data_IF_680289929660
#
_entry.id   IF_680289929660
#
_cell.length_a   1.000
_cell.length_b   1.000
_cell.length_c   1.000
_cell.angle_alpha   90.00
_cell.angle_beta   90.00
_cell.angle_gamma   90.00
#
_symmetry.space_group_name_H-M   'P 1'
#
loop_
_entity.id
_entity.type
_entity.pdbx_description
1 polymer ?
#
# COMPACT_ATOMS: atom_id res chain seq x y z
N UNK A 1 0.15 5.78 0.19
CA UNK A 1 -0.58 5.36 1.17
C UNK A 1 0.10 4.89 2.07
N UNK A 2 0.86 5.70 3.04
CA UNK A 2 1.59 4.11 4.10
C UNK A 2 0.52 4.18 5.57
N UNK A 3 0.61 2.60 5.61
CA UNK A 3 -0.06 2.41 6.79
C UNK A 3 0.85 1.91 7.76
N UNK A 4 0.85 2.65 8.88
CA UNK A 4 1.77 2.62 10.51
C UNK A 4 1.31 1.17 10.66
N UNK A 5 0.31 0.93 11.52
CA UNK A 5 -0.41 0.28 12.18
C UNK A 5 0.56 -0.95 11.50
N UNK A 6 0.33 -1.27 10.47
CA UNK A 6 1.16 -2.46 9.50
C UNK A 6 2.13 -2.82 9.10
N UNK A 7 2.87 -1.84 9.88
CA UNK A 7 4.89 -2.05 9.77
C UNK A 7 5.21 -1.24 8.41
N UNK A 8 4.31 0.33 8.30
CA UNK A 8 4.36 0.75 6.89
C UNK A 8 4.05 0.22 5.87
N UNK A 9 2.99 -0.44 5.99
CA UNK A 9 2.83 -1.56 4.74
C UNK A 9 1.95 -0.10 3.75
N UNK A 10 2.42 0.10 2.35
CA UNK A 10 2.32 0.88 1.44
C UNK A 10 1.33 0.42 0.57
N UNK A 11 0.53 1.01 -0.12
CA UNK A 11 -0.97 0.69 -0.76
C UNK A 11 -1.41 2.30 -1.14
N UNK A 12 -2.02 2.02 -2.61
CA UNK A 12 -3.11 2.93 -3.21
C UNK A 12 -4.38 3.08 -2.45
N UNK A 13 -5.12 4.15 -2.45
CA UNK A 13 -6.17 4.58 -1.22
C UNK A 13 -7.05 4.35 -2.75
N UNK A 14 -8.18 3.30 -2.41
CA UNK A 14 -9.50 3.26 -3.37
C UNK A 14 -10.95 3.64 -2.55
N UNK A 15 -10.81 4.34 -1.41
CA UNK A 15 -12.14 5.19 -1.56
C UNK A 15 -12.32 4.79 0.30
N UNK A 16 -13.42 5.26 1.10
CA UNK A 16 -13.95 4.99 2.60
C UNK A 16 -14.66 3.81 2.28
N UNK A 17 -14.32 2.65 3.34
CA UNK A 17 -15.08 2.18 3.99
C UNK A 17 -15.60 2.04 5.54
N UNK A 18 -16.79 2.60 6.02
CA UNK A 18 -17.25 3.24 6.70
C UNK A 18 -16.22 3.96 7.35
N UNK A 19 -15.82 3.75 8.78
CA UNK A 19 -14.85 5.06 9.03
C UNK A 19 -13.19 4.40 8.97
N UNK A 20 -13.22 3.46 8.35
CA UNK A 20 -12.03 2.85 7.68
C UNK A 20 -11.64 3.48 5.82
N UNK A 21 -10.27 3.93 5.89
CA UNK A 21 -10.06 3.85 4.67
C UNK A 21 -9.69 2.68 3.69
N UNK A 22 -10.29 2.22 2.83
CA UNK A 22 -9.39 0.62 1.50
C UNK A 22 -8.28 1.19 1.02
N UNK A 23 -7.09 0.04 1.26
CA UNK A 23 -6.31 0.39 0.62
C UNK A 23 -5.67 -0.94 -0.16
N UNK A 24 -5.04 -0.45 -1.25
CA UNK A 24 -5.24 -2.03 -2.40
C UNK A 24 -3.43 -2.05 -2.62
N UNK A 25 -3.12 -2.96 -2.50
CA UNK A 25 -1.06 -3.25 -2.21
C UNK A 25 -0.85 -2.99 -3.77
N UNK A 26 0.29 -2.60 -3.84
CA UNK A 26 0.89 -1.66 -4.88
C UNK A 26 1.37 -2.73 -5.94
N UNK A 27 1.68 -4.27 -5.10
CA UNK A 27 1.83 -5.41 -5.80
C UNK A 27 0.91 -5.59 -6.38
N UNK A 28 -0.29 -6.01 -5.98
CA UNK A 28 -1.23 -6.18 -6.38
C UNK A 28 -1.65 -7.83 -4.93
N UNK A 29 -2.68 -8.14 -4.90
CA UNK A 29 -3.20 -8.85 -4.09
C UNK A 29 -4.55 -8.49 -3.10
N UNK A 30 -4.76 -8.85 -1.80
CA UNK A 30 -5.91 -8.50 -1.52
C UNK A 30 -6.24 -7.23 -0.55
N UNK A 31 -6.66 -6.50 -0.94
CA UNK A 31 -7.22 -5.20 -0.36
C UNK A 31 -7.50 -5.09 1.19
N UNK A 32 -6.90 -4.19 1.91
CA UNK A 32 -7.04 -4.19 3.35
C UNK A 32 -7.50 -2.87 3.96
N UNK A 33 -8.76 -2.86 4.82
CA UNK A 33 -8.90 -1.44 5.75
C UNK A 33 -7.95 -1.34 6.63
N UNK A 34 -7.52 0.10 6.63
CA UNK A 34 -7.08 0.41 7.51
C UNK A 34 -7.48 2.09 8.52
N UNK A 35 -6.94 2.43 9.61
CA UNK A 35 -7.38 3.09 10.28
C UNK A 35 -7.17 4.43 9.80
N UNK A 36 -7.43 5.45 9.43
CA UNK A 36 -7.37 6.67 9.00
C UNK A 36 -6.14 7.36 9.85
N UNK A 37 -6.19 7.32 11.10
CA UNK A 37 -5.18 7.95 11.81
C UNK A 37 -3.90 7.49 12.06
N UNK A 38 -3.75 5.89 11.39
CA UNK A 38 -2.55 5.38 11.47
C UNK A 38 -2.04 5.49 9.88
N UNK A 39 -2.76 5.88 8.84
CA UNK A 39 -2.26 6.02 7.36
C UNK A 39 -1.81 7.70 7.54
N UNK A 40 -0.77 7.41 6.22
CA UNK A 40 -0.41 9.33 6.24
C UNK A 40 0.18 8.60 4.73
N UNK A 41 0.73 10.08 3.87
CA UNK A 41 0.83 9.72 2.20
C UNK A 41 2.41 9.36 2.51
N UNK A 42 2.84 8.71 1.92
CA UNK A 42 4.06 7.99 1.51
C UNK A 42 5.27 9.05 0.94
N UNK A 43 6.13 9.16 1.91
CA UNK A 43 6.98 9.87 1.70
C UNK A 43 7.63 9.46 0.45
N UNK A 44 9.20 9.86 -0.40
CA UNK A 44 9.52 9.87 -1.73
C UNK A 44 10.55 8.49 -1.67
N UNK A 45 10.85 8.15 -0.16
CA UNK A 45 11.81 7.03 -0.26
C UNK A 45 10.70 5.64 -0.11
N UNK A 46 9.58 5.82 0.63
CA UNK A 46 8.68 4.63 0.77
C UNK A 46 8.24 4.60 -0.43
N UNK A 47 7.42 5.78 -1.27
CA UNK A 47 7.39 5.32 -2.76
C UNK A 47 7.93 4.55 -3.79
N UNK A 48 9.33 5.36 -3.83
CA UNK A 48 10.70 4.64 -4.31
C UNK A 48 10.51 3.06 -4.20
N UNK A 49 10.50 2.79 -2.76
CA UNK A 49 10.52 1.61 -2.20
C UNK A 49 9.56 0.32 -2.55
N UNK A 50 8.06 1.20 -3.05
CA UNK A 50 7.15 0.19 -3.12
C UNK A 50 6.95 0.23 -5.04
N UNK A 51 7.18 0.94 -5.38
CA UNK A 51 7.88 0.66 -7.14
C UNK A 51 8.61 -0.20 -6.70
N UNK A 52 9.69 -0.06 -6.47
CA UNK A 52 11.07 -1.30 -6.50
C UNK A 52 10.21 -2.61 -6.39
N UNK A 53 9.54 -2.72 -5.16
CA UNK A 53 9.19 -4.12 -4.60
C UNK A 53 8.07 -4.48 -5.88
N UNK A 54 7.36 -3.70 -6.54
CA UNK A 54 6.70 -4.05 -7.59
C UNK A 54 7.49 -4.58 -9.02
N UNK A 55 7.99 -3.80 -9.02
CA UNK A 55 9.26 -4.31 -10.15
C UNK A 55 10.07 -5.71 -9.96
N UNK A 56 10.15 -5.41 -8.86
CA UNK A 56 10.80 -6.99 -8.26
C UNK A 56 9.63 -7.95 -8.25
N UNK A 57 8.84 -7.95 -7.96
CA UNK A 57 7.84 -8.80 -8.11
C UNK A 57 7.34 -9.25 -9.41
N UNK A 58 7.26 -8.01 -9.70
CA UNK A 58 6.94 -8.72 -11.58
C UNK A 58 8.22 -9.61 -11.89
N UNK A 59 9.50 -8.97 -11.43
CA UNK A 59 10.85 -9.43 -12.44
C UNK A 59 10.41 -10.93 -11.74
N UNK A 60 10.07 -11.49 -10.68
CA UNK A 60 9.68 -12.74 -9.92
C UNK A 60 8.57 -13.87 -10.44
N UNK A 61 7.97 -13.04 -11.45
CA UNK A 61 5.96 -13.89 -12.16
C UNK A 61 5.49 -13.40 -10.98
N UNK A 62 5.39 -12.91 -9.51
CA UNK A 62 4.39 -12.45 -8.59
C UNK A 62 3.58 -11.84 -9.04
N UNK A 63 3.57 -10.92 -9.83
CA UNK A 63 2.60 -9.84 -10.53
C UNK A 63 2.83 -9.26 -11.67
N UNK A 64 1.42 -9.46 -12.72
CA UNK A 64 1.20 -9.64 -13.98
C UNK A 64 0.53 -8.16 -14.56
#
# INVERSE_FOLDING_TARGET
MVDTARQGRVGEFRGVAGPYWSLRPVCGGTEWEAEPEHVRPADAIERLRAENARCNARSRGEVL
#
